data_IF_080274488344
#
_entry.id   IF_080274488344
#
_cell.length_a   1.000
_cell.length_b   1.000
_cell.length_c   1.000
_cell.angle_alpha   90.00
_cell.angle_beta   90.00
_cell.angle_gamma   90.00
#
_symmetry.space_group_name_H-M   'P 1'
#
loop_
_entity.id
_entity.type
_entity.pdbx_description
1 polymer ?
#
# COMPACT_ATOMS: atom_id res chain seq x y z
N UNK A 1 -34.61 -27.60 21.49
CA UNK A 1 -33.08 -27.60 21.00
C UNK A 1 -31.74 -26.95 21.54
N UNK A 2 -31.08 -27.59 22.48
CA UNK A 2 -30.14 -26.63 23.23
C UNK A 2 -28.63 -26.26 22.09
N UNK A 3 -28.17 -25.04 21.73
CA UNK A 3 -27.33 -24.79 20.94
C UNK A 3 -25.98 -25.04 22.04
N UNK A 4 -25.03 -25.87 21.56
CA UNK A 4 -23.69 -26.25 22.08
C UNK A 4 -22.81 -24.83 22.58
N UNK A 5 -22.26 -24.62 23.42
CA UNK A 5 -21.59 -23.20 23.67
C UNK A 5 -20.57 -23.10 23.40
N UNK A 6 -20.54 -21.60 22.83
CA UNK A 6 -19.73 -21.14 21.99
C UNK A 6 -18.00 -21.40 23.21
N UNK A 7 -17.25 -21.57 22.27
CA UNK A 7 -15.52 -21.82 23.00
C UNK A 7 -15.21 -20.38 22.63
N UNK A 8 -15.21 -19.74 24.27
CA UNK A 8 -14.29 -18.52 24.21
C UNK A 8 -13.49 -18.69 24.04
N UNK A 9 -12.30 -17.87 23.41
CA UNK A 9 -10.67 -18.01 23.33
C UNK A 9 -10.17 -17.17 24.68
N UNK A 10 -9.38 -18.18 25.57
CA UNK A 10 -8.69 -17.69 26.59
C UNK A 10 -7.70 -16.44 26.58
N UNK A 11 -8.34 -15.49 27.56
CA UNK A 11 -7.07 -14.11 27.54
C UNK A 11 -6.25 -14.79 28.62
N UNK A 12 -4.84 -14.89 28.01
CA UNK A 12 -3.36 -14.67 28.55
C UNK A 12 -2.58 -15.01 27.66
N UNK A 13 -1.34 -14.54 27.63
CA UNK A 13 -0.19 -14.21 26.90
C UNK A 13 -0.47 -13.82 25.74
N UNK A 14 -0.69 -12.40 25.09
CA UNK A 14 -0.81 -11.76 24.17
C UNK A 14 0.54 -10.44 24.09
N UNK A 15 0.71 -10.35 25.42
CA UNK A 15 1.84 -8.61 25.38
C UNK A 15 3.20 -8.94 25.35
N UNK A 16 3.44 -10.20 25.23
CA UNK A 16 5.18 -10.56 25.23
C UNK A 16 5.31 -11.03 23.74
N UNK A 17 4.77 -11.65 22.72
CA UNK A 17 5.15 -12.03 21.51
C UNK A 17 4.84 -11.04 21.04
N UNK A 18 3.74 -10.22 20.92
CA UNK A 18 3.28 -8.96 20.33
C UNK A 18 5.57 -7.96 19.95
N UNK A 19 5.85 -8.07 21.11
CA UNK A 19 7.23 -7.06 20.97
C UNK A 19 7.74 -7.42 20.40
N UNK A 20 7.92 -8.98 20.54
CA UNK A 20 9.39 -9.90 19.23
C UNK A 20 9.43 -9.76 18.19
N UNK A 21 7.68 -9.61 17.79
CA UNK A 21 7.68 -9.44 16.24
C UNK A 21 7.63 -8.12 15.69
N UNK A 22 7.96 -6.94 17.08
CA UNK A 22 8.35 -6.05 16.35
C UNK A 22 9.55 -5.59 16.02
N UNK A 23 10.52 -6.32 16.73
CA UNK A 23 12.19 -6.21 16.01
C UNK A 23 12.15 -6.84 15.28
N UNK A 24 11.46 -8.11 14.75
CA UNK A 24 12.49 -8.53 13.76
C UNK A 24 11.57 -9.09 12.54
N UNK A 25 10.82 -7.86 12.61
CA UNK A 25 9.65 -6.89 11.22
C UNK A 25 8.61 -8.51 11.19
N UNK A 26 7.83 -8.00 11.19
CA UNK A 26 6.34 -8.74 10.73
C UNK A 26 5.73 -9.00 9.65
N UNK A 27 6.22 -10.26 9.00
CA UNK A 27 5.50 -10.32 8.16
C UNK A 27 4.00 -10.54 7.74
N UNK A 28 3.53 -9.97 6.63
CA UNK A 28 1.38 -10.24 6.85
C UNK A 28 1.45 -10.92 5.33
N UNK A 29 1.00 -11.88 5.59
CA UNK A 29 0.29 -12.40 4.43
C UNK A 29 -1.19 -13.09 4.43
N UNK A 30 -1.76 -12.72 3.77
CA UNK A 30 -3.19 -12.47 3.34
C UNK A 30 -3.86 -13.10 1.81
N UNK A 31 -4.92 -13.94 2.38
CA UNK A 31 -5.21 -15.06 1.11
C UNK A 31 -6.53 -14.31 0.33
N UNK A 32 -6.48 -14.46 -0.69
CA UNK A 32 -7.89 -14.18 -1.57
C UNK A 32 -8.04 -15.11 -2.26
N UNK A 33 -9.62 -15.73 -1.88
CA UNK A 33 -10.54 -16.51 -2.93
C UNK A 33 -10.42 -15.83 -4.61
N UNK A 34 -10.02 -16.34 -5.60
CA UNK A 34 -10.51 -16.24 -6.51
C UNK A 34 -11.99 -16.05 -6.93
N UNK A 35 -12.72 -16.65 -6.75
CA UNK A 35 -14.34 -16.98 -7.31
C UNK A 35 -14.46 -18.16 -5.70
N UNK A 36 -16.15 -18.14 -6.18
CA UNK A 36 -16.80 -18.81 -5.23
C UNK A 36 -16.97 -20.39 -5.73
N UNK A 37 -16.59 -20.46 -6.64
CA UNK A 37 -16.99 -22.07 -7.28
C UNK A 37 -15.77 -23.26 -7.29
N UNK A 38 -14.73 -22.50 -6.88
CA UNK A 38 -13.52 -22.81 -6.67
C UNK A 38 -12.71 -23.83 -7.81
N UNK A 39 -13.36 -22.76 -8.89
CA UNK A 39 -12.51 -23.20 -10.54
C UNK A 39 -11.31 -22.66 -11.14
N UNK A 40 -10.41 -23.21 -11.37
CA UNK A 40 -9.59 -23.02 -12.18
C UNK A 40 -9.91 -21.23 -12.95
N UNK A 41 -8.87 -20.46 -13.73
CA UNK A 41 -9.30 -19.16 -14.33
C UNK A 41 -10.70 -18.31 -14.50
N UNK A 42 -11.15 -18.52 -13.05
CA UNK A 42 -12.63 -17.78 -13.27
C UNK A 42 -12.04 -16.35 -12.00
N UNK A 43 -12.25 -15.25 -12.13
CA UNK A 43 -12.11 -14.36 -11.40
C UNK A 43 -13.44 -13.10 -11.46
N UNK A 44 -14.13 -13.07 -9.94
CA UNK A 44 -15.05 -12.55 -9.25
C UNK A 44 -14.79 -11.55 -8.56
N UNK A 45 -14.51 -10.48 -9.21
CA UNK A 45 -13.90 -8.82 -8.70
C UNK A 45 -14.73 -8.35 -7.57
N UNK A 46 -16.06 -8.71 -7.56
CA UNK A 46 -16.93 -8.24 -6.44
C UNK A 46 -16.73 -9.08 -5.45
N UNK A 47 -15.99 -10.27 -4.99
CA UNK A 47 -16.49 -10.82 -4.08
C UNK A 47 -15.09 -10.69 -3.49
N UNK A 48 -14.08 -10.57 -4.19
CA UNK A 48 -12.62 -10.47 -4.06
C UNK A 48 -12.56 -8.58 -3.42
N UNK A 49 -13.20 -7.62 -4.00
CA UNK A 49 -13.49 -6.43 -3.42
C UNK A 49 -13.86 -6.61 -2.19
N UNK A 50 -14.84 -7.51 -1.58
CA UNK A 50 -15.35 -7.56 -0.76
C UNK A 50 -14.06 -7.88 0.63
N UNK A 51 -14.01 -9.15 0.28
CA UNK A 51 -12.37 -9.70 0.98
C UNK A 51 -11.26 -8.59 1.52
N UNK A 52 -11.31 -8.15 0.33
CA UNK A 52 -10.01 -6.84 0.59
C UNK A 52 -10.74 -5.60 1.90
N UNK A 53 -11.91 -5.78 1.64
CA UNK A 53 -12.51 -4.27 2.43
C UNK A 53 -12.42 -4.95 4.34
N UNK A 54 -13.15 -6.37 4.19
CA UNK A 54 -13.13 -6.89 5.34
C UNK A 54 -11.60 -6.89 6.03
N UNK A 55 -10.93 -7.53 5.42
CA UNK A 55 -9.14 -7.75 5.53
C UNK A 55 -8.38 -6.25 6.17
N UNK A 56 -8.84 -5.17 5.94
CA UNK A 56 -9.02 -3.96 6.20
C UNK A 56 -8.08 -3.23 5.43
N UNK A 57 -7.67 -4.12 4.11
CA UNK A 57 -7.07 -3.57 2.61
C UNK A 57 -6.94 -1.99 2.42
N UNK A 58 -8.62 -1.59 2.20
CA UNK A 58 -8.39 -0.43 1.76
C UNK A 58 -8.07 0.40 2.71
N UNK A 59 -8.65 0.45 4.42
CA UNK A 59 -7.89 1.27 5.48
C UNK A 59 -6.10 1.48 5.19
N UNK A 60 -5.69 0.58 5.02
CA UNK A 60 -4.47 0.19 4.87
C UNK A 60 -3.72 0.92 4.05
N UNK A 61 -4.45 0.79 2.38
CA UNK A 61 -3.96 1.80 1.41
C UNK A 61 -4.34 3.19 1.76
N UNK A 62 -5.43 3.69 2.39
CA UNK A 62 -5.38 4.90 2.86
C UNK A 62 -4.26 5.83 3.41
N UNK A 63 -3.88 4.66 4.53
CA UNK A 63 -3.04 5.47 5.36
C UNK A 63 -1.24 5.70 4.83
N UNK A 64 -1.23 4.39 3.69
CA UNK A 64 -0.25 4.50 3.24
C UNK A 64 0.13 5.84 1.78
N UNK A 65 -1.01 6.36 1.27
CA UNK A 65 -1.28 7.26 0.93
C UNK A 65 -0.58 8.24 1.09
N UNK A 66 -1.10 8.73 2.68
CA UNK A 66 -0.96 9.78 3.56
C UNK A 66 0.29 10.23 3.66
N UNK A 67 1.26 8.86 3.46
CA UNK A 67 2.83 8.52 3.81
C UNK A 67 3.76 8.60 2.33
N UNK A 68 3.27 9.31 1.50
CA UNK A 68 4.17 9.71 0.35
C UNK A 68 4.56 7.73 -0.54
N UNK A 69 4.02 6.69 -0.69
CA UNK A 69 3.57 5.29 -1.22
C UNK A 69 4.55 5.27 -1.90
N UNK A 70 5.10 6.18 -2.86
CA UNK A 70 5.82 5.89 -4.12
C UNK A 70 7.25 6.92 -3.40
N UNK A 71 8.19 5.60 -3.54
CA UNK A 71 9.60 5.96 -3.51
C UNK A 71 10.63 5.57 -4.72
N UNK A 72 11.35 7.16 -5.31
CA UNK A 72 11.94 6.51 -6.50
C UNK A 72 13.07 7.43 -6.38
N UNK A 73 14.04 6.57 -6.84
CA UNK A 73 16.04 7.43 -6.33
C UNK A 73 15.77 8.71 -7.90
N UNK A 74 16.50 9.83 -7.37
CA UNK A 74 16.45 10.41 -8.26
C UNK A 74 17.22 10.52 -9.73
N UNK A 75 18.02 9.50 -9.90
CA UNK A 75 18.63 9.22 -11.13
C UNK A 75 17.74 8.21 -11.83
N UNK A 76 16.56 7.48 -11.73
CA UNK A 76 15.73 6.85 -12.32
C UNK A 76 14.51 7.95 -12.59
N UNK A 77 14.45 8.74 -11.84
CA UNK A 77 13.30 9.78 -12.31
C UNK A 77 13.97 11.09 -13.36
N UNK A 78 14.96 11.02 -13.19
CA UNK A 78 15.86 11.75 -14.53
C UNK A 78 15.78 10.99 -15.87
N UNK A 79 15.84 9.94 -16.04
CA UNK A 79 15.96 8.57 -16.52
C UNK A 79 14.99 8.55 -17.82
N UNK A 80 13.82 7.90 -16.59
CA UNK A 80 12.92 8.16 -17.16
C UNK A 80 11.93 9.00 -18.09
N UNK A 81 12.01 10.66 -17.57
CA UNK A 81 11.61 11.44 -18.42
C UNK A 81 12.79 12.66 -19.06
N UNK A 82 13.44 11.49 -19.73
CA UNK A 82 14.45 12.31 -20.00
C UNK A 82 14.44 12.71 -21.53
N UNK A 83 13.38 12.19 -22.16
CA UNK A 83 12.92 12.04 -23.75
C UNK A 83 11.91 13.17 -23.44
N UNK A 84 11.27 13.28 -22.40
CA UNK A 84 10.13 14.24 -22.08
C UNK A 84 10.22 15.47 -21.89
N UNK A 85 11.44 15.56 -21.38
CA UNK A 85 12.09 17.07 -20.62
C UNK A 85 12.31 17.91 -21.83
N UNK A 86 11.76 19.63 -20.93
CA UNK A 86 12.57 20.51 -22.09
C UNK A 86 13.82 20.69 -21.98
N UNK A 87 14.86 20.76 -23.26
CA UNK A 87 16.41 21.34 -23.32
C UNK A 87 16.85 21.83 -22.20
N UNK A 88 16.33 23.16 -21.13
CA UNK A 88 16.39 23.54 -20.21
C UNK A 88 16.76 22.98 -19.10
N UNK A 89 15.24 21.81 -18.79
CA UNK A 89 15.68 21.00 -17.25
C UNK A 89 16.29 19.77 -17.94
N UNK A 90 16.46 19.45 -19.03
CA UNK A 90 17.47 18.11 -19.05
C UNK A 90 18.76 18.47 -18.47
N UNK A 91 19.71 19.55 -18.51
CA UNK A 91 20.94 19.92 -18.56
C UNK A 91 20.93 19.81 -17.04
N UNK A 92 19.95 20.06 -16.32
CA UNK A 92 19.92 19.89 -14.78
C UNK A 92 20.12 18.85 -14.14
N UNK A 93 21.09 18.60 -12.81
CA UNK A 93 21.27 17.65 -12.02
C UNK A 93 19.74 17.46 -11.40
N UNK A 94 20.17 15.94 -11.23
CA UNK A 94 18.56 15.21 -11.26
C UNK A 94 18.33 15.04 -9.59
N UNK A 95 18.83 15.95 -8.91
CA UNK A 95 18.41 16.26 -7.45
C UNK A 95 17.59 17.80 -7.60
N UNK A 96 18.05 19.10 -8.71
CA UNK A 96 17.47 19.91 -8.78
C UNK A 96 16.43 20.04 -9.54
N UNK A 97 16.08 18.69 -10.57
CA UNK A 97 15.39 18.67 -11.67
C UNK A 97 13.91 18.36 -10.45
N UNK A 98 14.14 16.90 -9.31
CA UNK A 98 13.25 16.46 -8.64
C UNK A 98 12.65 17.47 -7.55
N UNK A 99 13.82 18.73 -7.44
CA UNK A 99 13.30 19.86 -6.58
C UNK A 99 12.22 21.06 -6.95
N UNK A 100 12.86 21.19 -8.60
CA UNK A 100 11.91 21.87 -9.36
C UNK A 100 10.42 21.24 -9.66
N UNK A 101 10.17 20.31 -9.79
CA UNK A 101 9.33 19.31 -9.91
C UNK A 101 8.33 19.48 -8.81
N UNK A 102 8.91 19.07 -7.67
CA UNK A 102 8.38 19.04 -6.59
C UNK A 102 7.68 20.46 -6.36
N UNK A 103 8.53 21.30 -6.00
CA UNK A 103 7.87 22.54 -6.06
C UNK A 103 6.31 22.63 -6.97
N UNK A 104 6.30 23.10 -8.74
CA UNK A 104 5.00 22.93 -8.80
C UNK A 104 3.99 21.91 -8.68
N UNK A 105 4.59 20.23 -8.15
CA UNK A 105 3.32 19.25 -7.89
C UNK A 105 2.61 19.99 -6.40
N UNK A 106 3.24 20.61 -5.38
CA UNK A 106 2.85 21.01 -4.14
C UNK A 106 2.55 22.28 -4.21
N UNK A 107 2.51 23.45 -5.48
CA UNK A 107 2.17 24.61 -5.87
C UNK A 107 1.18 24.56 -6.01
N UNK A 108 0.04 23.58 -6.78
CA UNK A 108 -1.40 23.13 -7.60
C UNK A 108 -2.45 22.79 -6.78
N UNK A 109 -1.83 22.43 -5.46
CA UNK A 109 -2.63 21.68 -4.41
C UNK A 109 -3.03 22.60 -3.28
N UNK A 110 -3.23 23.48 -3.53
CA UNK A 110 -3.20 24.93 -2.78
C UNK A 110 -4.39 25.47 -3.62
N UNK A 111 -5.54 25.45 -4.20
CA UNK A 111 -6.25 26.35 -5.07
C UNK A 111 -7.45 25.48 -4.64
N UNK A 112 -8.14 24.90 -3.85
CA UNK A 112 -9.76 25.11 -3.21
C UNK A 112 -9.84 25.09 -2.62
#
# INVERSE_FOLDING_TARGET
MRLPPSKKPKNGHKDLLVLDSFLQGTHFVRCIKPNSEMRPDQFDGGQILVQLRCAGMSSALKVMQSGFPSRISYLLLSDMYRDCLPKRLATLDAQMLCKVRRMRYFGTNKTV
#
